data_IF_977831001149
#
_entry.id   IF_977831001149
#
_cell.length_a   1.000
_cell.length_b   1.000
_cell.length_c   1.000
_cell.angle_alpha   90.00
_cell.angle_beta   90.00
_cell.angle_gamma   90.00
#
_symmetry.space_group_name_H-M   'P 1'
#
loop_
_entity.id
_entity.type
_entity.pdbx_description
1 polymer ?
#
# COMPACT_ATOMS: atom_id res chain seq x y z
N UNK A 1 -5.04 47.02 58.23
CA UNK A 1 -5.05 45.59 59.53
C UNK A 1 -3.61 45.08 59.34
N UNK A 2 -2.43 45.33 59.49
CA UNK A 2 -1.97 44.63 60.93
C UNK A 2 -2.01 42.85 61.13
N UNK A 3 -0.84 42.43 61.63
CA UNK A 3 0.36 42.86 61.57
C UNK A 3 1.30 41.38 61.42
N UNK A 4 2.65 41.26 61.60
CA UNK A 4 3.40 40.38 62.03
C UNK A 4 3.14 39.43 63.14
N UNK A 5 3.54 38.25 63.06
CA UNK A 5 4.92 37.84 62.51
C UNK A 5 5.59 37.03 63.84
N UNK A 6 6.07 35.73 64.25
CA UNK A 6 7.20 35.54 64.96
C UNK A 6 7.53 34.07 65.15
N UNK A 7 8.49 33.63 64.66
CA UNK A 7 9.08 32.09 64.88
C UNK A 7 9.35 31.90 66.56
N UNK A 8 9.40 30.50 67.42
CA UNK A 8 10.57 30.45 67.81
C UNK A 8 11.04 28.92 67.67
N UNK A 9 11.89 28.30 68.00
CA UNK A 9 12.91 27.39 67.70
C UNK A 9 12.92 26.49 69.39
N UNK A 10 13.15 24.97 68.88
CA UNK A 10 14.08 23.85 69.90
C UNK A 10 13.27 23.38 71.00
N UNK A 11 13.35 22.19 70.92
CA UNK A 11 13.73 21.13 72.32
C UNK A 11 13.02 19.77 71.76
N UNK A 12 14.17 18.81 71.57
CA UNK A 12 14.71 17.76 72.38
C UNK A 12 13.60 17.65 73.39
N UNK A 13 13.34 15.78 74.32
CA UNK A 13 14.33 14.93 73.78
C UNK A 13 13.71 13.58 74.42
N UNK A 14 14.01 12.44 74.44
CA UNK A 14 13.86 11.13 75.00
C UNK A 14 13.95 9.70 74.49
N UNK A 15 15.26 9.23 74.39
CA UNK A 15 15.32 7.81 74.15
C UNK A 15 14.75 7.04 75.25
N UNK A 16 14.30 5.58 74.96
CA UNK A 16 14.66 4.51 75.69
C UNK A 16 15.27 3.13 74.92
N UNK A 17 15.97 2.80 74.91
CA UNK A 17 16.84 1.34 74.88
C UNK A 17 15.99 0.21 76.21
N UNK A 18 15.97 -0.63 75.86
CA UNK A 18 16.58 -1.87 75.41
C UNK A 18 16.33 -2.94 75.64
N UNK A 19 16.03 -4.23 75.02
CA UNK A 19 16.64 -5.72 75.56
C UNK A 19 15.95 -6.61 74.59
N UNK A 20 17.42 -7.97 74.48
CA UNK A 20 17.83 -8.76 73.61
C UNK A 20 17.62 -9.94 73.94
N UNK A 21 17.14 -10.97 72.54
CA UNK A 21 17.60 -12.07 72.11
C UNK A 21 17.25 -13.65 73.25
N UNK A 22 16.82 -14.73 72.49
CA UNK A 22 17.24 -15.33 71.24
C UNK A 22 16.28 -16.51 70.63
N UNK A 23 16.47 -16.88 69.64
CA UNK A 23 16.36 -18.27 68.78
C UNK A 23 15.84 -18.70 68.40
N UNK A 24 15.70 -19.00 66.91
CA UNK A 24 15.91 -20.19 65.94
C UNK A 24 14.35 -21.13 66.16
N UNK A 25 14.09 -21.06 64.86
CA UNK A 25 13.76 -22.34 63.79
C UNK A 25 12.51 -22.49 63.09
N UNK A 26 13.28 -22.34 61.39
CA UNK A 26 12.59 -23.21 60.60
C UNK A 26 11.35 -22.34 59.76
N UNK A 27 12.26 -21.58 58.69
CA UNK A 27 11.33 -20.82 57.92
C UNK A 27 11.66 -22.09 56.66
N UNK A 28 10.11 -22.48 56.67
CA UNK A 28 9.93 -23.58 55.62
C UNK A 28 9.69 -22.38 54.12
N UNK A 29 10.73 -22.41 53.25
CA UNK A 29 10.48 -21.74 52.53
C UNK A 29 9.45 -22.62 51.42
N UNK A 30 8.12 -22.45 51.35
CA UNK A 30 7.48 -23.06 50.51
C UNK A 30 8.32 -22.58 49.02
N UNK A 31 8.20 -23.97 48.10
CA UNK A 31 8.68 -23.06 46.40
C UNK A 31 7.82 -22.40 46.10
N UNK A 32 8.06 -20.63 46.17
CA UNK A 32 7.21 -20.01 45.28
C UNK A 32 6.80 -20.63 43.99
N UNK A 33 5.93 -21.32 43.69
CA UNK A 33 5.34 -20.93 42.08
C UNK A 33 6.11 -20.12 41.00
N UNK A 34 7.14 -20.87 40.20
CA UNK A 34 7.80 -20.14 39.55
C UNK A 34 6.77 -19.71 38.17
N UNK A 35 5.96 -19.06 38.60
CA UNK A 35 5.25 -18.46 37.62
C UNK A 35 6.12 -17.48 36.57
N UNK A 36 6.66 -18.23 35.86
CA UNK A 36 7.63 -17.82 34.48
C UNK A 36 6.56 -16.86 33.90
N UNK A 37 6.41 -15.29 34.26
CA UNK A 37 5.71 -14.69 33.70
C UNK A 37 6.47 -14.44 32.50
N UNK A 38 5.36 -13.93 31.68
CA UNK A 38 5.93 -13.28 29.90
C UNK A 38 6.86 -12.12 29.90
N UNK A 39 7.96 -12.19 29.64
CA UNK A 39 9.15 -11.14 29.68
C UNK A 39 8.11 -9.82 28.98
N UNK A 40 8.76 -8.47 29.74
CA UNK A 40 7.69 -7.48 29.10
C UNK A 40 7.92 -6.99 27.90
N UNK A 41 9.06 -7.71 27.01
CA UNK A 41 9.70 -7.07 25.71
C UNK A 41 9.99 -8.86 24.88
N UNK A 42 9.07 -9.14 23.89
CA UNK A 42 9.63 -10.14 23.05
C UNK A 42 11.31 -9.43 22.33
N UNK A 43 11.85 -10.12 22.13
CA UNK A 43 13.19 -10.19 21.30
C UNK A 43 12.83 -10.37 19.93
N UNK A 44 12.93 -9.94 18.94
CA UNK A 44 12.89 -10.07 17.78
C UNK A 44 12.97 -11.73 16.78
N UNK A 45 14.10 -12.21 17.15
CA UNK A 45 14.48 -13.63 17.41
C UNK A 45 15.62 -13.93 18.55
N UNK A 46 16.38 -14.94 18.52
CA UNK A 46 17.40 -15.41 19.15
C UNK A 46 18.70 -14.81 18.46
N UNK A 47 18.64 -14.35 17.35
CA UNK A 47 19.85 -13.35 16.54
C UNK A 47 19.73 -12.16 17.21
N UNK A 48 18.46 -11.80 17.79
CA UNK A 48 17.98 -10.10 18.05
C UNK A 48 17.81 -9.52 16.64
N UNK A 49 17.67 -9.76 15.64
CA UNK A 49 17.20 -9.49 14.02
C UNK A 49 15.62 -10.04 13.99
N UNK A 50 14.96 -9.01 12.80
CA UNK A 50 14.20 -9.56 12.10
C UNK A 50 14.27 -9.86 10.63
N UNK A 51 14.35 -11.18 10.41
CA UNK A 51 14.40 -12.21 9.48
C UNK A 51 13.05 -11.39 8.40
N UNK A 52 13.84 -11.32 7.28
CA UNK A 52 12.88 -10.74 6.16
C UNK A 52 12.20 -11.81 5.28
N UNK A 53 11.15 -11.91 5.13
CA UNK A 53 10.06 -12.95 4.75
C UNK A 53 10.36 -13.40 3.37
N UNK A 54 10.30 -14.14 2.59
CA UNK A 54 11.34 -15.14 1.48
C UNK A 54 9.83 -14.40 0.82
N UNK A 55 9.35 -13.92 0.13
CA UNK A 55 7.71 -13.29 -0.14
C UNK A 55 8.23 -11.91 -0.35
N UNK A 56 8.59 -11.20 0.85
CA UNK A 56 9.03 -10.20 0.63
C UNK A 56 10.69 -9.76 0.10
N UNK A 57 11.45 -10.87 0.09
CA UNK A 57 12.53 -10.76 -0.66
C UNK A 57 12.34 -10.71 -2.16
N UNK A 58 11.74 -11.73 -2.93
CA UNK A 58 11.41 -11.61 -3.93
C UNK A 58 11.02 -10.89 -4.60
N UNK A 59 9.29 -10.26 -4.01
CA UNK A 59 9.21 -9.24 -4.11
C UNK A 59 10.29 -7.51 -4.59
N UNK A 60 11.20 -7.92 -3.74
CA UNK A 60 12.43 -6.75 -3.55
C UNK A 60 13.56 -7.27 -4.33
N UNK A 61 13.63 -8.33 -4.70
CA UNK A 61 14.63 -8.84 -6.24
C UNK A 61 13.86 -8.69 -7.69
N UNK A 62 12.67 -8.82 -7.35
CA UNK A 62 11.98 -8.13 -8.87
C UNK A 62 11.80 -7.18 -8.84
N UNK A 63 11.76 -5.79 -8.17
CA UNK A 63 12.02 -4.59 -8.35
C UNK A 63 13.12 -4.07 -8.18
N UNK A 64 14.37 -4.84 -7.69
CA UNK A 64 15.61 -4.47 -7.83
C UNK A 64 16.28 -4.41 -9.45
N UNK A 65 15.77 -5.74 -10.00
CA UNK A 65 16.17 -6.04 -11.33
C UNK A 65 15.53 -5.00 -12.03
N UNK A 66 14.91 -4.36 -11.96
CA UNK A 66 13.58 -3.44 -13.16
C UNK A 66 13.25 -1.99 -12.67
N UNK A 67 13.99 -1.69 -11.80
CA UNK A 67 13.37 -0.26 -11.02
C UNK A 67 14.74 0.98 -12.12
N UNK A 68 15.80 0.27 -12.66
CA UNK A 68 17.03 1.29 -13.16
C UNK A 68 16.42 1.40 -14.60
N UNK A 69 15.36 2.32 -14.58
CA UNK A 69 15.57 2.85 -15.50
C UNK A 69 14.57 4.51 -15.74
N UNK A 70 14.90 5.36 -16.89
CA UNK A 70 14.62 6.63 -16.82
C UNK A 70 12.74 6.30 -16.99
N UNK A 71 12.10 7.57 -16.51
CA UNK A 71 10.68 7.19 -16.21
C UNK A 71 9.81 6.53 -15.43
N UNK A 72 10.64 6.01 -14.52
CA UNK A 72 9.73 4.62 -14.14
C UNK A 72 8.62 4.83 -13.26
N UNK A 73 7.68 4.22 -13.34
CA UNK A 73 6.44 3.88 -12.51
C UNK A 73 6.57 2.35 -11.95
N UNK A 74 6.05 2.22 -10.66
CA UNK A 74 6.02 1.18 -9.94
C UNK A 74 4.81 1.54 -9.38
N UNK A 75 3.21 0.53 -10.07
CA UNK A 75 1.78 0.43 -9.15
C UNK A 75 1.75 -1.03 -8.96
N UNK A 76 1.12 -1.48 -8.26
CA UNK A 76 0.04 -2.60 -7.91
C UNK A 76 -1.21 -2.82 -7.93
N UNK A 77 -1.82 -3.38 -8.81
CA UNK A 77 -3.18 -2.71 -9.20
C UNK A 77 -3.83 -4.15 -8.32
N UNK A 78 -4.89 -4.04 -7.41
CA UNK A 78 -6.22 -4.98 -7.17
C UNK A 78 -6.89 -5.23 -8.33
N UNK A 79 -7.16 -7.02 -8.51
CA UNK A 79 -8.28 -7.54 -9.35
C UNK A 79 -8.21 -8.96 -9.58
N UNK A 80 -8.34 -9.94 -10.06
CA UNK A 80 -8.74 -10.91 -10.49
C UNK A 80 -7.43 -12.10 -11.41
N UNK A 81 -6.52 -12.99 -10.50
CA UNK A 81 -6.18 -13.10 -11.27
C UNK A 81 -6.95 -14.58 -12.00
N UNK A 82 -7.42 -14.63 -13.69
CA UNK A 82 -8.22 -15.76 -14.23
C UNK A 82 -7.69 -16.75 -15.08
N UNK A 83 -7.98 -17.91 -14.97
CA UNK A 83 -7.33 -18.57 -16.37
C UNK A 83 -8.23 -18.96 -17.40
N UNK A 84 -7.61 -18.48 -18.39
CA UNK A 84 -8.53 -18.25 -19.59
C UNK A 84 -9.29 -19.70 -19.90
N UNK A 85 -8.66 -20.78 -19.36
CA UNK A 85 -9.73 -21.80 -20.25
C UNK A 85 -11.03 -22.26 -19.19
N UNK A 86 -10.94 -21.81 -18.23
CA UNK A 86 -12.16 -21.92 -17.28
C UNK A 86 -12.86 -20.67 -17.40
N UNK A 87 -12.60 -19.35 -17.47
CA UNK A 87 -12.50 -18.12 -17.25
C UNK A 87 -12.74 -17.36 -16.02
N UNK A 88 -12.71 -18.45 -14.67
CA UNK A 88 -12.58 -18.35 -13.52
C UNK A 88 -11.85 -17.77 -12.72
N UNK A 89 -11.59 -17.41 -11.49
CA UNK A 89 -9.96 -16.95 -11.09
C UNK A 89 -9.60 -18.29 -10.72
N UNK A 90 -7.90 -18.29 -10.94
CA UNK A 90 -7.42 -19.10 -10.69
C UNK A 90 -7.34 -19.78 -9.21
N UNK A 91 -7.12 -21.12 -9.37
CA UNK A 91 -6.94 -21.73 -8.11
C UNK A 91 -5.95 -22.74 -8.04
N UNK A 92 -5.27 -22.59 -7.07
CA UNK A 92 -3.82 -22.99 -6.73
C UNK A 92 -3.82 -24.27 -5.06
N UNK A 93 -3.05 -24.83 -5.41
CA UNK A 93 -2.86 -25.81 -4.00
C UNK A 93 -1.62 -25.12 -3.27
N UNK A 94 -2.30 -23.77 -2.58
CA UNK A 94 -1.84 -23.04 -1.70
C UNK A 94 -2.38 -22.69 -0.79
N UNK A 95 -2.37 -22.14 0.31
CA UNK A 95 -3.00 -22.05 2.03
C UNK A 95 -2.52 -20.80 1.82
N UNK A 96 -2.16 -19.76 1.38
CA UNK A 96 -1.07 -18.38 1.10
C UNK A 96 -1.02 -17.92 0.34
N UNK A 97 -1.10 -16.40 0.35
CA UNK A 97 -0.30 -15.23 -0.37
C UNK A 97 0.99 -15.62 -1.49
N UNK A 98 1.28 -15.90 -2.92
CA UNK A 98 1.73 -16.49 -3.38
C UNK A 98 1.82 -16.11 -4.89
N UNK A 99 3.24 -15.28 -4.81
CA UNK A 99 3.97 -15.57 -6.25
C UNK A 99 3.47 -16.11 -7.50
N UNK A 100 2.72 -15.89 -8.27
CA UNK A 100 2.57 -16.61 -9.47
C UNK A 100 4.08 -16.50 -10.43
N UNK A 101 4.59 -17.89 -10.83
CA UNK A 101 5.50 -17.90 -12.17
C UNK A 101 4.97 -17.79 -13.00
N UNK A 102 6.29 -16.74 -14.02
CA UNK A 102 5.72 -15.90 -14.57
C UNK A 102 5.55 -16.86 -16.49
N UNK A 103 5.76 -17.96 -15.96
CA UNK A 103 6.03 -19.05 -17.07
C UNK A 103 4.43 -20.11 -16.94
N UNK A 104 3.73 -19.74 -15.98
CA UNK A 104 2.58 -19.80 -16.01
C UNK A 104 0.89 -19.61 -17.29
N UNK A 105 1.08 -20.18 -18.18
CA UNK A 105 0.17 -20.34 -18.92
C UNK A 105 -1.30 -19.80 -18.74
N UNK A 106 -1.99 -19.50 -19.66
CA UNK A 106 -3.59 -19.41 -19.71
C UNK A 106 -4.11 -18.85 -18.41
N UNK A 107 -3.20 -17.85 -18.04
CA UNK A 107 -3.21 -16.41 -16.89
C UNK A 107 -3.67 -15.19 -17.77
N UNK A 108 -5.11 -14.29 -17.07
CA UNK A 108 -5.17 -13.26 -17.77
C UNK A 108 -5.20 -12.46 -16.03
N UNK A 109 -4.98 -11.10 -15.86
CA UNK A 109 -5.36 -10.43 -14.98
C UNK A 109 -6.56 -9.93 -15.31
N UNK A 110 -7.22 -9.60 -14.31
CA UNK A 110 -8.69 -8.27 -14.93
C UNK A 110 -8.36 -7.16 -13.74
N UNK A 111 -8.06 -6.41 -14.05
CA UNK A 111 -8.35 -4.94 -12.92
C UNK A 111 -9.48 -4.46 -13.26
N UNK A 112 -10.14 -4.96 -12.05
CA UNK A 112 -11.81 -5.06 -11.78
C UNK A 112 -11.90 -5.81 -10.53
N UNK A 113 -12.56 -4.69 -9.83
CA UNK A 113 -13.62 -4.98 -8.78
C UNK A 113 -15.49 -4.45 -8.97
N UNK A 114 -15.92 -5.43 -7.87
CA UNK A 114 -17.48 -4.76 -8.09
C UNK A 114 -17.88 -3.15 -7.74
N UNK A 115 -18.85 -2.82 -7.99
CA UNK A 115 -19.14 -1.54 -7.58
C UNK A 115 -19.30 -1.75 -6.59
N UNK A 116 -19.96 -2.25 -5.35
CA UNK A 116 -19.97 -2.44 -4.31
C UNK A 116 -18.83 -2.04 -3.77
N UNK A 117 -17.70 -3.37 -4.11
CA UNK A 117 -16.36 -2.91 -3.28
C UNK A 117 -15.64 -1.93 -3.19
N UNK A 118 -15.79 -1.57 -4.50
CA UNK A 118 -15.79 -0.06 -4.99
C UNK A 118 -16.11 1.31 -4.06
N UNK A 119 -17.07 0.72 -3.62
CA UNK A 119 -18.00 2.16 -2.58
C UNK A 119 -17.60 1.58 -1.65
N UNK A 120 -17.13 0.68 -0.85
CA UNK A 120 -16.68 -0.31 -0.10
C UNK A 120 -15.23 0.63 0.79
N UNK A 121 -14.35 0.30 -0.38
CA UNK A 121 -12.78 1.18 -0.50
C UNK A 121 -13.14 2.99 -0.27
N UNK A 122 -14.11 3.55 -1.21
CA UNK A 122 -14.41 4.69 -1.05
C UNK A 122 -14.39 5.24 0.37
N UNK A 123 -15.59 4.48 0.75
CA UNK A 123 -15.87 4.86 2.21
C UNK A 123 -14.84 4.64 3.70
N UNK A 124 -14.38 3.55 3.50
CA UNK A 124 -12.95 3.18 3.95
C UNK A 124 -11.46 4.28 4.02
N UNK A 125 -11.84 4.53 2.70
CA UNK A 125 -10.12 5.31 2.83
C UNK A 125 -11.05 6.63 3.38
N UNK A 126 -12.02 7.34 2.60
CA UNK A 126 -12.34 8.64 3.18
C UNK A 126 -12.67 8.90 4.93
N UNK A 127 -12.87 7.83 5.50
CA UNK A 127 -12.91 7.99 7.20
C UNK A 127 -12.00 7.15 7.52
N UNK A 128 -10.44 7.03 6.76
CA UNK A 128 -9.10 7.06 6.99
C UNK A 128 -8.32 8.53 6.99
N UNK A 129 -9.20 9.11 6.25
CA UNK A 129 -8.85 10.95 5.84
C UNK A 129 -9.00 11.36 7.07
N UNK A 130 -10.42 11.31 7.58
CA UNK A 130 -10.95 11.79 8.67
C UNK A 130 -10.41 11.71 9.81
N UNK A 131 -10.08 10.40 10.32
CA UNK A 131 -9.17 9.56 11.32
C UNK A 131 -7.71 10.31 11.43
N UNK A 132 -6.92 10.30 10.07
CA UNK A 132 -5.56 11.25 10.76
C UNK A 132 -5.47 12.73 10.15
N UNK A 133 -6.47 13.32 10.42
CA UNK A 133 -6.65 14.66 10.90
C UNK A 133 -6.27 14.56 12.30
N UNK A 134 -6.36 16.15 13.32
CA UNK A 134 -5.56 16.74 14.30
C UNK A 134 -6.65 16.01 15.15
N UNK A 135 -6.52 15.58 16.11
CA UNK A 135 -5.51 15.50 17.01
C UNK A 135 -4.48 14.26 16.55
N UNK A 136 -4.54 13.32 15.65
CA UNK A 136 -3.53 12.31 15.02
C UNK A 136 -2.40 12.57 15.06
N UNK A 137 -1.34 12.07 15.88
CA UNK A 137 0.27 12.34 15.80
C UNK A 137 1.27 11.98 14.51
N UNK A 138 0.30 11.12 13.57
CA UNK A 138 0.98 10.88 12.50
C UNK A 138 0.81 11.70 11.34
N UNK A 139 1.31 11.37 10.22
CA UNK A 139 0.86 11.64 9.42
C UNK A 139 -0.31 11.69 8.43
N UNK A 140 -0.84 13.24 8.17
CA UNK A 140 -2.13 13.26 7.32
C UNK A 140 -1.94 12.27 6.43
N UNK A 141 -3.39 11.65 5.93
CA UNK A 141 -3.60 11.16 4.42
C UNK A 141 -4.54 12.30 3.67
N UNK A 142 -3.75 12.64 2.41
CA UNK A 142 -4.35 13.39 1.58
C UNK A 142 -5.66 13.30 0.78
N UNK A 143 -6.73 14.00 0.37
CA UNK A 143 -7.29 13.60 -0.54
C UNK A 143 -7.42 14.42 -1.78
N UNK A 144 -7.78 13.94 -3.26
CA UNK A 144 -7.80 14.74 -4.42
C UNK A 144 -8.92 13.97 -4.83
N UNK A 145 -9.86 14.47 -5.25
CA UNK A 145 -10.92 13.83 -6.56
C UNK A 145 -10.13 14.76 -7.89
N UNK A 146 -10.35 14.00 -8.87
CA UNK A 146 -9.54 14.50 -10.20
C UNK A 146 -10.60 13.41 -11.04
N UNK A 147 -10.29 14.38 -12.11
CA UNK A 147 -11.42 14.08 -13.72
C UNK A 147 -10.23 14.36 -15.01
N UNK A 148 -10.59 12.91 -15.70
CA UNK A 148 -9.37 12.85 -16.44
C UNK A 148 -9.56 12.41 -17.82
N UNK A 149 -9.51 12.47 -18.96
CA UNK A 149 -9.83 11.78 -20.01
C UNK A 149 -8.43 11.45 -20.58
N UNK A 150 -8.47 10.34 -20.88
CA UNK A 150 -7.35 9.49 -21.74
C UNK A 150 -7.68 9.03 -23.10
N UNK A 151 -6.75 9.97 -23.92
CA UNK A 151 -7.01 9.74 -25.28
C UNK A 151 -5.56 8.76 -25.71
N UNK A 152 -5.54 8.00 -26.20
CA UNK A 152 -4.50 7.10 -26.75
C UNK A 152 -4.55 7.38 -28.49
N UNK A 153 -3.14 7.51 -28.62
CA UNK A 153 -2.60 8.12 -30.38
C UNK A 153 -1.91 6.47 -31.03
N UNK A 154 -2.17 5.98 -31.64
CA UNK A 154 -1.08 5.13 -32.68
C UNK A 154 -0.18 6.12 -33.58
N UNK A 155 1.22 5.87 -33.10
CA UNK A 155 2.14 6.69 -33.96
C UNK A 155 3.11 5.51 -34.24
N UNK A 156 3.46 5.24 -35.12
CA UNK A 156 4.06 3.99 -36.17
C UNK A 156 3.36 2.72 -35.39
N UNK A 157 4.43 2.19 -34.77
CA UNK A 157 4.13 1.03 -34.19
C UNK A 157 4.32 1.07 -32.04
N UNK A 158 4.01 2.17 -32.10
CA UNK A 158 3.97 3.18 -30.53
C UNK A 158 2.67 3.51 -30.12
N UNK A 159 2.47 3.31 -28.98
CA UNK A 159 1.21 3.76 -28.39
C UNK A 159 1.10 5.64 -27.76
N UNK A 160 0.92 6.38 -28.01
CA UNK A 160 1.18 7.72 -27.12
C UNK A 160 -0.34 7.74 -26.03
N UNK A 161 -0.23 8.18 -25.03
CA UNK A 161 -1.62 8.40 -24.25
C UNK A 161 -1.41 9.87 -24.09
N UNK A 162 -2.26 10.47 -24.19
CA UNK A 162 -2.71 12.19 -24.02
C UNK A 162 -3.61 12.28 -23.16
N UNK A 163 -3.72 12.68 -21.38
CA UNK A 163 -4.30 12.64 -20.17
C UNK A 163 -4.67 14.29 -20.55
N UNK A 164 -5.71 14.82 -20.28
CA UNK A 164 -6.06 15.79 -19.91
C UNK A 164 -7.37 16.08 -18.82
N UNK A 165 -7.15 17.39 -18.28
CA UNK A 165 -8.57 17.18 -17.42
C UNK A 165 -10.00 17.59 -17.84
N UNK A 166 -10.75 16.67 -17.60
CA UNK A 166 -12.07 16.74 -17.99
C UNK A 166 -12.77 18.03 -17.85
N UNK A 167 -12.79 19.08 -17.06
CA UNK A 167 -13.51 19.96 -16.71
C UNK A 167 -12.81 21.36 -17.41
N UNK A 168 -11.33 21.28 -17.86
CA UNK A 168 -10.79 22.66 -18.21
C UNK A 168 -10.07 22.24 -19.54
N UNK A 169 -10.12 20.91 -19.89
CA UNK A 169 -9.27 20.70 -21.48
C UNK A 169 -7.75 20.84 -21.59
N UNK A 170 -7.61 20.64 -20.62
CA UNK A 170 -5.78 21.09 -20.21
C UNK A 170 -5.52 20.28 -20.08
N UNK A 171 -4.14 20.17 -21.08
CA UNK A 171 -3.31 18.50 -21.23
C UNK A 171 -2.52 18.96 -19.68
N UNK A 172 -2.76 17.72 -18.44
CA UNK A 172 -2.13 17.38 -17.33
C UNK A 172 -0.74 17.65 -17.17
N UNK A 173 0.25 17.82 -16.48
CA UNK A 173 1.54 18.03 -16.58
C UNK A 173 1.67 16.90 -16.62
N UNK A 174 2.88 16.74 -17.33
CA UNK A 174 3.34 15.80 -17.83
C UNK A 174 2.67 14.58 -18.30
N UNK A 175 1.34 15.01 -19.14
CA UNK A 175 0.08 13.79 -19.59
C UNK A 175 -0.01 13.28 -20.74
N UNK A 176 1.91 13.54 -21.44
CA UNK A 176 1.92 13.11 -22.82
C UNK A 176 2.93 11.97 -22.53
N UNK A 177 2.76 10.85 -22.82
CA UNK A 177 3.66 9.78 -22.22
C UNK A 177 3.78 8.67 -23.58
N UNK A 178 4.38 7.87 -23.87
CA UNK A 178 4.42 6.64 -24.46
C UNK A 178 5.21 5.83 -23.08
N UNK A 179 4.09 4.93 -22.91
CA UNK A 179 3.81 3.78 -21.36
C UNK A 179 4.06 2.53 -22.30
N UNK A 180 5.64 2.02 -21.60
CA UNK A 180 6.38 1.04 -22.17
C UNK A 180 6.23 -0.03 -21.05
N UNK A 181 5.63 -1.23 -20.82
CA UNK A 181 5.88 -2.14 -19.88
C UNK A 181 6.93 -3.15 -19.87
N UNK A 182 7.72 -2.90 -18.45
CA UNK A 182 8.86 -3.23 -18.47
C UNK A 182 8.91 -4.63 -17.42
N UNK A 183 8.23 -5.09 -16.68
CA UNK A 183 8.48 -6.13 -15.96
C UNK A 183 6.84 -6.09 -15.59
N UNK A 184 6.55 -7.48 -14.78
CA UNK A 184 5.25 -7.98 -14.25
C UNK A 184 5.05 -9.41 -13.31
N UNK A 185 4.81 -8.92 -11.81
CA UNK A 185 4.65 -9.73 -11.11
C UNK A 185 3.29 -10.07 -10.53
N UNK A 186 2.58 -11.25 -10.97
CA UNK A 186 1.27 -11.63 -10.68
C UNK A 186 1.57 -12.26 -8.78
N UNK A 187 0.63 -11.77 -7.87
CA UNK A 187 0.22 -12.16 -6.74
C UNK A 187 -1.25 -13.37 -7.02
N UNK A 188 -1.14 -14.42 -6.26
CA UNK A 188 -2.31 -15.07 -6.25
C UNK A 188 -2.63 -14.96 -4.10
N UNK A 189 -3.87 -14.29 -4.04
CA UNK A 189 -3.86 -14.19 -2.53
C UNK A 189 -5.32 -15.42 -2.22
N UNK A 190 -5.17 -16.09 -1.43
CA UNK A 190 -6.28 -17.29 -1.41
C UNK A 190 -6.79 -16.78 -0.79
N UNK A 191 -7.17 -16.28 0.41
CA UNK A 191 -7.15 -15.67 1.70
C UNK A 191 -8.04 -14.32 1.49
N UNK A 192 -8.14 -13.26 0.39
CA UNK A 192 -8.64 -12.08 -0.13
C UNK A 192 -9.37 -12.37 -1.19
N UNK A 193 -10.43 -11.69 -1.90
CA UNK A 193 -11.54 -11.57 -2.72
C UNK A 193 -10.42 -11.39 -4.13
N UNK A 194 -9.92 -10.16 -3.40
CA UNK A 194 -8.54 -9.85 -4.86
C UNK A 194 -7.50 -10.32 -4.77
N UNK A 195 -6.71 -10.80 -6.02
CA UNK A 195 -5.58 -10.38 -6.14
C UNK A 195 -4.86 -9.52 -6.29
N UNK A 196 -3.75 -9.43 -6.81
CA UNK A 196 -3.04 -8.36 -7.51
C UNK A 196 -1.56 -8.53 -8.25
N UNK A 197 -1.58 -7.54 -8.93
CA UNK A 197 -0.63 -7.58 -9.59
C UNK A 197 0.50 -6.06 -9.51
N UNK A 198 1.76 -6.95 -9.40
CA UNK A 198 2.90 -5.00 -9.50
C UNK A 198 3.24 -5.14 -10.91
N UNK A 199 3.31 -3.70 -11.38
CA UNK A 199 4.20 -4.04 -12.34
C UNK A 199 5.03 -2.80 -12.71
N UNK A 200 6.15 -2.87 -13.11
CA UNK A 200 7.05 -1.89 -13.76
C UNK A 200 6.98 -1.23 -15.19
N UNK A 201 6.54 -0.06 -15.15
CA UNK A 201 6.72 0.45 -16.15
C UNK A 201 7.86 1.79 -16.83
N UNK A 202 7.62 1.73 -18.08
CA UNK A 202 8.46 3.20 -18.04
C UNK A 202 7.35 4.09 -19.02
N UNK A 203 7.24 5.69 -18.35
CA UNK A 203 5.97 6.74 -18.57
C UNK A 203 6.96 7.68 -19.46
N UNK A 204 7.58 7.19 -20.42
CA UNK A 204 8.62 8.38 -21.13
C UNK A 204 7.50 9.79 -22.11
N UNK A 205 7.85 10.69 -20.97
CA UNK A 205 7.47 12.18 -21.94
C UNK A 205 7.66 12.27 -23.80
N UNK A 206 6.80 12.84 -24.34
CA UNK A 206 7.35 12.54 -25.39
C UNK A 206 6.15 14.04 -26.20
N UNK A 207 6.32 14.39 -27.61
CA UNK A 207 5.39 15.66 -28.13
C UNK A 207 4.28 15.02 -28.48
N UNK A 208 3.37 16.50 -28.50
CA UNK A 208 2.03 15.79 -28.55
C UNK A 208 1.80 15.23 -30.02
N UNK A 209 0.68 14.12 -30.17
CA UNK A 209 0.59 13.23 -31.56
C UNK A 209 -0.06 14.22 -32.00
N UNK A 210 0.53 14.13 -33.44
CA UNK A 210 -0.88 14.58 -34.81
C UNK A 210 -1.36 13.45 -35.20
N UNK A 211 -2.76 13.72 -35.59
CA UNK A 211 -4.09 13.19 -36.20
C UNK A 211 -5.07 12.52 -34.95
N UNK A 212 -5.75 11.92 -35.38
CA UNK A 212 -7.10 11.31 -34.19
C UNK A 212 -6.41 10.27 -33.34
N UNK A 213 -7.26 10.20 -32.29
CA UNK A 213 -6.83 9.18 -31.20
C UNK A 213 -7.38 7.90 -31.58
N UNK A 214 -7.55 6.69 -31.04
CA UNK A 214 -8.00 5.22 -31.32
C UNK A 214 -9.12 4.89 -30.68
N UNK A 215 -8.84 5.62 -29.38
CA UNK A 215 -9.28 5.09 -27.88
C UNK A 215 -9.16 6.13 -26.73
N UNK A 216 -10.35 6.42 -26.29
CA UNK A 216 -10.95 7.22 -25.00
C UNK A 216 -11.23 6.41 -24.03
N UNK A 217 -10.67 7.21 -22.98
CA UNK A 217 -11.51 6.71 -22.04
C UNK A 217 -11.86 7.90 -20.90
N UNK A 218 -12.55 8.08 -20.01
CA UNK A 218 -12.71 8.62 -19.34
C UNK A 218 -12.72 8.38 -17.80
N UNK A 219 -12.06 8.94 -16.82
CA UNK A 219 -11.40 8.33 -15.64
C UNK A 219 -11.92 9.30 -14.61
N UNK A 220 -13.13 8.76 -13.76
CA UNK A 220 -13.22 9.59 -12.32
C UNK A 220 -12.05 8.83 -10.86
N UNK A 221 -11.30 9.28 -10.38
CA UNK A 221 -9.71 9.19 -9.56
C UNK A 221 -10.25 10.12 -8.48
N UNK A 222 -10.81 9.32 -7.12
CA UNK A 222 -10.40 9.01 -6.11
C UNK A 222 -8.81 8.98 -5.45
N UNK A 223 -8.28 9.99 -5.07
CA UNK A 223 -6.41 9.28 -4.96
C UNK A 223 -6.48 10.06 -3.41
N UNK A 224 -5.51 9.32 -2.72
CA UNK A 224 -5.15 9.30 -1.62
C UNK A 224 -3.76 9.33 -1.34
N UNK A 225 -3.35 9.96 -0.81
CA UNK A 225 -1.49 10.34 -0.76
C UNK A 225 -1.21 10.16 0.90
N UNK A 226 -0.35 9.67 0.86
CA UNK A 226 0.48 9.37 2.05
C UNK A 226 2.11 8.58 1.95
N UNK A 227 2.91 9.45 2.33
CA UNK A 227 3.94 9.22 2.59
C UNK A 227 4.70 8.91 1.05
N UNK A 228 5.00 7.90 1.10
CA UNK A 228 5.69 7.53 -0.56
C UNK A 228 5.06 6.76 -1.54
N UNK A 229 3.34 7.01 -0.49
CA UNK A 229 2.17 6.09 -1.64
C UNK A 229 1.21 6.59 -1.98
N UNK A 230 0.68 6.53 -3.33
CA UNK A 230 -0.67 7.21 -3.38
C UNK A 230 -1.70 5.81 -4.25
N UNK A 231 -2.89 6.12 -3.65
CA UNK A 231 -3.89 5.13 -3.72
C UNK A 231 -4.48 5.96 -4.47
N UNK A 232 -4.96 4.91 -5.64
CA UNK A 232 -6.22 5.98 -6.58
C UNK A 232 -7.08 4.18 -6.83
N UNK A 233 -8.28 5.23 -6.37
CA UNK A 233 -9.77 4.29 -6.51
C UNK A 233 -10.00 5.33 -8.09
N UNK A 234 -10.55 4.35 -8.79
CA UNK A 234 -10.67 5.02 -10.05
C UNK A 234 -11.71 4.01 -11.08
N UNK A 235 -12.65 4.70 -11.29
CA UNK A 235 -13.49 4.68 -12.13
C UNK A 235 -13.49 4.63 -13.66
N UNK A 236 -13.77 3.80 -14.45
CA UNK A 236 -13.16 3.89 -16.00
C UNK A 236 -14.22 3.93 -16.69
N UNK A 237 -14.63 5.02 -17.65
CA UNK A 237 -15.40 5.04 -18.57
C UNK A 237 -15.08 5.06 -19.97
N UNK A 238 -15.68 3.41 -20.76
CA UNK A 238 -15.21 3.52 -22.00
C UNK A 238 -15.92 4.47 -23.02
N UNK A 239 -16.04 4.99 -24.17
CA UNK A 239 -16.58 5.38 -25.16
C UNK A 239 -18.26 5.16 -24.93
N UNK A 240 -19.15 6.39 -25.12
CA UNK A 240 -20.41 5.71 -25.67
C UNK A 240 -20.45 5.04 -26.88
N UNK A 241 -20.90 4.10 -26.46
CA UNK A 241 -21.75 2.93 -28.08
C UNK A 241 -23.20 3.44 -28.01
N UNK A 242 -23.39 3.56 -29.55
CA UNK A 242 -24.49 3.58 -29.77
C UNK A 242 -25.33 2.47 -29.79
N UNK A 243 -26.89 2.79 -29.81
CA UNK A 243 -27.60 1.71 -30.06
C UNK A 243 -27.56 0.78 -30.72
N UNK A 244 -27.68 -0.93 -30.46
CA UNK A 244 -27.47 -1.74 -31.42
C UNK A 244 -28.44 -1.29 -32.30
N UNK A 245 -28.66 -2.41 -33.56
CA UNK A 245 -29.80 -2.29 -35.10
C UNK A 245 -31.14 -2.59 -34.28
N UNK A 246 -30.89 -3.73 -33.06
CA UNK A 246 -32.31 -4.05 -32.35
C UNK A 246 -32.97 -3.24 -31.10
N UNK A 247 -32.47 -2.15 -31.40
CA UNK A 247 -32.21 -1.09 -30.27
C UNK A 247 -32.13 -1.18 -28.82
N UNK A 248 -31.69 -2.46 -28.26
CA UNK A 248 -30.94 -2.55 -27.27
C UNK A 248 -29.79 -1.92 -27.10
N UNK A 249 -29.06 -1.33 -25.94
CA UNK A 249 -27.78 -0.75 -25.46
C UNK A 249 -26.62 -1.84 -25.13
N UNK A 250 -25.76 -1.64 -25.93
CA UNK A 250 -24.92 -2.36 -25.40
C UNK A 250 -24.16 -1.99 -24.39
N UNK A 251 -23.48 -3.59 -23.30
CA UNK A 251 -22.94 -2.91 -22.00
C UNK A 251 -21.99 -1.86 -22.09
N UNK A 252 -21.86 -1.13 -21.20
CA UNK A 252 -20.75 0.33 -21.33
C UNK A 252 -19.83 -0.33 -20.76
N UNK A 253 -18.43 -0.07 -21.54
CA UNK A 253 -17.26 -0.33 -21.31
C UNK A 253 -17.27 0.03 -19.26
N UNK A 254 -17.55 -0.28 -18.45
CA UNK A 254 -16.99 0.40 -16.70
C UNK A 254 -15.81 -0.50 -16.16
N UNK A 255 -15.45 -0.21 -15.72
CA UNK A 255 -14.39 -0.80 -15.25
C UNK A 255 -14.15 0.27 -13.44
N UNK A 256 -13.86 -0.73 -12.29
CA UNK A 256 -14.00 0.07 -10.94
C UNK A 256 -11.72 -0.85 -10.60
N UNK A 257 -11.41 0.12 -10.67
CA UNK A 257 -10.24 -0.04 -10.52
C UNK A 257 -9.42 0.57 -9.14
N UNK A 258 -8.73 -0.15 -8.42
CA UNK A 258 -7.43 0.39 -6.97
C UNK A 258 -6.25 -0.03 -7.75
N UNK A 259 -5.50 1.09 -7.38
CA UNK A 259 -4.01 0.92 -7.60
C UNK A 259 -3.37 1.46 -6.22
N UNK A 260 -2.06 0.97 -6.17
CA UNK A 260 -1.03 1.30 -5.21
C UNK A 260 0.22 1.88 -6.03
N UNK A 261 0.66 3.22 -5.71
CA UNK A 261 2.09 3.59 -6.21
C UNK A 261 2.48 4.41 -5.61
N UNK A 262 3.78 4.24 -6.35
CA UNK A 262 5.18 5.44 -5.59
C UNK A 262 4.57 6.66 -6.20
N UNK A 263 4.62 7.36 -5.56
CA UNK A 263 4.84 8.86 -5.98
C UNK A 263 6.00 9.40 -6.11
N UNK A 264 7.31 8.88 -6.05
CA UNK A 264 8.45 9.23 -6.38
C UNK A 264 9.44 7.88 -6.34
N UNK A 265 9.30 7.30 -7.23
CA UNK A 265 10.30 6.05 -7.73
C UNK A 265 11.27 5.71 -6.96
N UNK A 266 12.42 7.49 -7.60
CA UNK A 266 13.69 7.47 -7.21
C UNK A 266 14.19 7.52 -6.10
N UNK A 267 13.16 7.71 -4.65
CA UNK A 267 13.43 7.18 -3.61
C UNK A 267 13.50 5.69 -3.68
N UNK A 268 13.11 4.96 -3.88
CA UNK A 268 13.21 3.73 -4.05
C UNK A 268 14.56 3.14 -4.75
N UNK A 269 14.80 3.51 -5.45
CA UNK A 269 16.17 3.81 -6.73
C UNK A 269 17.81 4.07 -6.05
N UNK A 270 17.23 4.96 -5.27
CA UNK A 270 18.23 5.77 -4.17
C UNK A 270 19.08 4.61 -3.13
N UNK A 271 18.30 4.13 -2.25
CA UNK A 271 17.80 3.18 -1.31
C UNK A 271 18.30 1.86 -1.98
N UNK A 272 18.39 1.74 -3.37
CA UNK A 272 18.68 0.49 -4.03
C UNK A 272 20.36 0.77 -3.85
N UNK A 273 20.74 1.78 -4.74
CA UNK A 273 21.97 2.44 -4.77
C UNK A 273 23.07 2.36 -3.19
N UNK A 274 22.52 2.49 -2.55
CA UNK A 274 22.38 2.64 -1.11
C UNK A 274 22.84 0.73 -0.43
N UNK A 275 21.91 0.24 -0.97
CA UNK A 275 22.02 -1.56 -0.58
C UNK A 275 23.19 -1.86 -1.64
N UNK A 276 23.48 -2.29 -2.56
CA UNK A 276 24.10 -2.03 -3.70
C UNK A 276 25.55 -1.92 -3.11
N UNK A 277 26.06 -0.73 -2.56
CA UNK A 277 26.97 -0.09 -1.94
C UNK A 277 27.57 -0.30 -0.45
N UNK A 278 26.15 -1.43 -0.07
CA UNK A 278 26.90 -2.12 1.22
C UNK A 278 26.56 -0.69 2.27
N UNK A 279 26.17 0.04 2.07
CA UNK A 279 25.70 1.46 3.06
C UNK A 279 24.26 0.98 3.69
N UNK A 280 24.17 1.55 4.79
CA UNK A 280 22.71 1.57 5.52
C UNK A 280 21.78 2.33 4.63
N UNK A 281 20.50 1.50 4.39
CA UNK A 281 19.64 1.55 3.58
C UNK A 281 18.42 1.13 3.82
N UNK A 282 16.84 1.52 3.53
CA UNK A 282 15.97 1.54 3.59
C UNK A 282 14.94 0.36 2.85
N UNK A 283 15.88 -0.14 1.51
CA UNK A 283 15.29 -0.50 0.79
C UNK A 283 14.47 -1.25 0.78
N UNK A 284 14.49 -2.79 1.54
CA UNK A 284 13.64 -3.60 2.13
C UNK A 284 12.28 -3.04 2.79
N UNK A 285 12.71 -2.20 3.80
CA UNK A 285 11.82 -1.53 4.74
C UNK A 285 10.57 -0.87 3.69
N UNK A 286 10.93 -0.38 2.84
CA UNK A 286 10.17 0.61 1.62
C UNK A 286 9.17 -0.15 0.94
N UNK A 287 9.98 -1.63 0.86
CA UNK A 287 9.19 -2.31 -0.35
C UNK A 287 8.19 -3.13 1.06
N UNK A 288 8.54 -3.61 1.81
CA UNK A 288 7.66 -4.30 2.86
C UNK A 288 6.07 -3.28 3.07
N UNK A 289 6.72 -1.92 3.27
CA UNK A 289 5.36 -0.67 3.74
C UNK A 289 4.41 -0.89 2.07
N UNK A 290 5.37 -0.92 1.46
CA UNK A 290 4.10 -1.16 -0.24
C UNK A 290 3.58 -2.13 -0.23
N UNK A 291 4.10 -3.50 0.56
CA UNK A 291 3.24 -4.58 0.35
C UNK A 291 2.16 -4.93 1.45
N UNK A 292 2.78 -4.21 2.57
CA UNK A 292 1.36 -3.80 3.47
C UNK A 292 0.22 -3.20 3.29
N UNK A 293 0.59 -1.86 2.84
CA UNK A 293 -0.41 -1.22 2.28
C UNK A 293 -1.65 -2.34 0.88
N UNK A 294 -1.07 -2.64 0.22
CA UNK A 294 -1.49 -3.56 -0.54
C UNK A 294 -2.42 -5.00 0.11
N UNK A 295 -2.05 -5.44 1.29
CA UNK A 295 -2.40 -6.17 1.89
C UNK A 295 -3.75 -5.84 2.57
N UNK A 296 -3.35 -4.98 3.02
CA UNK A 296 -4.26 -3.91 3.99
C UNK A 296 -5.50 -3.72 3.00
N UNK A 297 -5.45 -3.30 1.75
CA UNK A 297 -6.45 -2.95 0.97
C UNK A 297 -7.37 -4.27 0.40
N UNK A 298 -6.09 -6.04 0.08
CA UNK A 298 -7.04 -6.85 -0.21
C UNK A 298 -7.65 -7.54 0.76
N UNK A 299 -7.25 -7.41 2.16
CA UNK A 299 -8.32 -7.75 3.20
C UNK A 299 -9.58 -7.19 3.45
N UNK A 300 -9.17 -5.67 2.97
CA UNK A 300 -10.81 -5.10 3.21
C UNK A 300 -11.81 -5.22 2.17
N UNK A 301 -11.18 -5.92 0.70
CA UNK A 301 -11.87 -6.70 -0.47
C UNK A 301 -13.16 -7.33 0.02
N UNK A 302 -13.88 -7.58 1.23
CA UNK A 302 -14.94 -8.28 1.64
C UNK A 302 -16.06 -8.37 0.60
N UNK A 303 -16.55 -9.49 0.83
CA UNK A 303 -17.88 -9.72 -0.35
C UNK A 303 -18.73 -8.35 -0.18
N UNK A 304 -19.52 -8.20 -1.39
CA UNK A 304 -20.67 -7.24 -1.08
C UNK A 304 -22.16 -7.79 0.10
#
# INVERSE_FOLDING_TARGET
>A
MSTNGKRPRYEEDSDETEASTPSSNGSVRQPQSNSQGLPSRLEPTIFGIFPTSDFTKQVGDFLYQNIDREYVEIEAKLGRLIDTRTRERIQLDVACETIVSPQRRNLKFESNMTEAQHKHFNEILNNRVVATKPPYQGVPLEYKHIFETDRVYQRNNCKVRVTTNTKTGQIVNGGIVEKVRIAVLNVHSPNTYLDYRITVNSEKPVEMPTGQHVHERNKDRLSYTHQLFKVDLTQVKGPEKSRNVDGTMPPQDLSHELEVEFINPQILIEEKNKLTQQQHNRYVNIVENFLNNIRCLAKEAQIP
#
